data_IF_403553410000
#
_entry.id   IF_403553410000
#
_cell.length_a   1.000
_cell.length_b   1.000
_cell.length_c   1.000
_cell.angle_alpha   90.00
_cell.angle_beta   90.00
_cell.angle_gamma   90.00
#
_symmetry.space_group_name_H-M   'P 1'
#
loop_
_entity.id
_entity.type
_entity.pdbx_description
1 polymer ?
#
# COMPACT_ATOMS: atom_id res chain seq x y z
N UNK A 1 1.55 -9.16 10.24
CA UNK A 1 1.25 -8.07 9.05
C UNK A 1 0.55 -8.74 7.96
N UNK A 2 -0.76 -7.99 8.04
CA UNK A 2 -1.27 -7.84 6.80
C UNK A 2 -1.27 -7.08 5.52
N UNK A 3 -1.44 -7.18 4.24
CA UNK A 3 -1.37 -6.49 2.95
C UNK A 3 -2.13 -6.91 2.11
N UNK A 4 -2.85 -6.12 1.66
CA UNK A 4 -3.84 -6.59 0.90
C UNK A 4 -4.09 -5.70 -0.58
N UNK A 5 -3.99 -5.95 -1.49
CA UNK A 5 -3.66 -4.91 -2.77
C UNK A 5 -4.90 -6.00 -3.78
N UNK A 6 -5.88 -4.88 -3.57
CA UNK A 6 -6.77 -5.11 -4.95
C UNK A 6 -6.61 -4.38 -6.61
N UNK A 7 -6.53 -5.30 -7.46
CA UNK A 7 -7.01 -5.04 -8.81
C UNK A 7 -7.57 -5.10 -9.30
N UNK A 8 -8.05 -3.68 -9.83
CA UNK A 8 -9.63 -3.65 -10.53
C UNK A 8 -10.74 -4.87 -9.55
N UNK A 9 -10.67 -4.29 -8.15
CA UNK A 9 -11.56 -4.69 -7.40
C UNK A 9 -11.61 -6.02 -6.97
N UNK A 10 -10.39 -6.84 -7.48
CA UNK A 10 -9.60 -8.19 -7.48
C UNK A 10 -8.92 -8.89 -6.17
N UNK A 11 -8.73 -9.43 -5.39
CA UNK A 11 -7.10 -9.84 -4.21
C UNK A 11 -6.32 -10.49 -5.24
N UNK A 12 -5.73 -9.26 -4.62
CA UNK A 12 -4.10 -10.40 -5.59
C UNK A 12 -3.51 -10.75 -4.18
N UNK A 13 -2.50 -12.11 -4.73
CA UNK A 13 -2.19 -13.06 -3.69
C UNK A 13 -0.34 -12.36 -3.63
N UNK A 14 -0.13 -11.76 -2.49
CA UNK A 14 1.00 -11.60 -2.26
C UNK A 14 2.20 -12.66 -2.21
N UNK A 15 3.14 -13.08 -2.55
CA UNK A 15 4.29 -13.56 -2.11
C UNK A 15 5.45 -12.66 -1.26
N UNK A 16 5.96 -13.16 -0.12
CA UNK A 16 6.63 -12.76 1.25
C UNK A 16 7.28 -11.78 1.01
N UNK A 17 7.96 -11.89 -0.64
CA UNK A 17 8.61 -10.76 -0.60
C UNK A 17 8.07 -8.98 -1.34
N UNK A 18 7.11 -9.04 -2.23
CA UNK A 18 6.46 -8.26 -2.44
C UNK A 18 5.50 -7.56 -0.92
N UNK A 19 5.44 -8.47 -0.31
CA UNK A 19 4.58 -8.48 1.04
C UNK A 19 5.03 -7.44 1.83
N UNK A 20 6.43 -7.78 2.19
CA UNK A 20 7.49 -6.87 3.17
C UNK A 20 7.79 -5.73 2.20
N UNK A 21 7.72 -5.70 1.22
CA UNK A 21 8.54 -4.59 0.58
C UNK A 21 7.38 -3.74 0.41
N UNK A 22 6.36 -3.98 0.31
CA UNK A 22 5.00 -2.58 0.15
C UNK A 22 4.96 -2.58 1.09
N UNK A 23 4.47 -2.54 2.46
CA UNK A 23 4.65 -2.69 4.02
C UNK A 23 5.64 -1.70 4.47
N UNK A 24 6.89 -1.68 4.29
CA UNK A 24 8.08 -1.20 4.55
C UNK A 24 8.12 0.18 3.35
N UNK A 25 7.44 -0.07 2.46
CA UNK A 25 7.78 1.51 2.24
C UNK A 25 6.31 2.19 2.37
N UNK A 26 5.42 1.52 2.72
CA UNK A 26 3.94 2.41 3.26
C UNK A 26 4.22 2.89 4.44
N UNK A 27 5.02 1.77 5.05
CA UNK A 27 5.22 2.56 7.14
C UNK A 27 6.44 3.71 6.76
N UNK A 28 7.62 3.90 5.74
CA UNK A 28 8.53 4.89 5.73
C UNK A 28 7.62 6.18 4.90
N UNK A 29 6.66 5.79 4.04
CA UNK A 29 5.89 7.16 4.06
C UNK A 29 4.90 8.06 5.43
N UNK A 30 4.28 7.39 5.46
CA UNK A 30 3.93 7.29 6.97
C UNK A 30 4.53 8.23 8.00
N UNK A 31 5.76 7.15 7.92
CA UNK A 31 6.71 8.26 9.26
C UNK A 31 7.50 9.54 9.10
N UNK A 32 7.20 9.84 7.74
CA UNK A 32 7.23 11.12 7.13
C UNK A 32 6.31 12.08 7.20
N UNK A 33 4.92 11.54 7.33
CA UNK A 33 3.86 12.80 7.71
C UNK A 33 4.12 12.72 9.07
N UNK A 34 3.70 14.20 9.15
CA UNK A 34 3.32 15.05 10.40
C UNK A 34 2.03 13.81 10.71
N UNK A 35 1.70 12.82 11.42
CA UNK A 35 0.36 12.37 11.51
C UNK A 35 -0.32 12.94 12.95
N UNK A 36 -1.51 12.92 13.43
CA UNK A 36 -1.61 13.68 14.54
C UNK A 36 -1.53 12.37 15.43
N UNK A 37 -1.92 11.56 14.90
CA UNK A 37 -2.14 9.93 16.14
C UNK A 37 -1.24 8.45 15.29
N UNK A 38 -0.71 7.44 16.00
CA UNK A 38 -0.19 6.15 15.02
C UNK A 38 -1.49 5.70 14.53
N UNK A 39 -1.19 5.13 13.68
CA UNK A 39 -1.90 3.98 12.38
C UNK A 39 -2.02 2.97 12.94
N UNK A 40 -2.76 2.88 13.23
CA UNK A 40 -3.69 1.08 13.28
C UNK A 40 -3.96 0.68 12.58
N UNK A 41 -4.49 1.14 11.39
CA UNK A 41 -4.57 1.07 10.16
C UNK A 41 -4.48 1.97 8.96
N UNK A 42 -4.17 1.59 7.80
CA UNK A 42 -4.02 2.28 6.40
C UNK A 42 -4.09 1.58 5.11
N UNK A 43 -5.20 2.89 4.59
CA UNK A 43 -6.06 2.38 3.09
C UNK A 43 -5.06 3.04 2.19
N UNK A 44 -4.59 2.77 1.52
CA UNK A 44 -3.80 3.68 0.23
C UNK A 44 -4.47 3.11 -0.94
N UNK A 45 -5.70 4.03 -1.72
CA UNK A 45 -6.08 4.30 -2.76
C UNK A 45 -5.59 5.05 -3.97
N UNK A 46 -4.97 3.92 -5.24
CA UNK A 46 -3.93 4.52 -6.46
C UNK A 46 -5.27 4.65 -7.63
N UNK A 47 -5.27 5.25 -8.54
CA UNK A 47 -5.51 4.91 -9.47
C UNK A 47 -4.47 5.53 -10.81
N UNK A 48 -4.39 4.06 -11.76
CA UNK A 48 -4.16 4.60 -12.67
C UNK A 48 -3.82 4.86 -14.06
N UNK A 49 -3.23 5.64 -14.25
CA UNK A 49 -3.60 6.65 -15.60
C UNK A 49 -3.76 5.53 -16.90
N UNK A 50 -3.92 5.74 -17.96
CA UNK A 50 -3.20 4.99 -19.16
C UNK A 50 -2.46 6.01 -19.90
N UNK A 51 -1.34 4.87 -20.06
CA UNK A 51 -0.05 5.97 -20.72
C UNK A 51 -0.06 6.18 -22.25
N UNK A 52 -0.85 6.99 -22.67
CA UNK A 52 -0.59 7.11 -24.25
C UNK A 52 0.66 6.68 -24.75
N UNK A 53 0.86 5.09 -25.02
CA UNK A 53 1.54 4.84 -25.80
C UNK A 53 0.91 5.15 -27.60
#
# INVERSE_FOLDING_TARGET
MKVQILVNGKEVKLKDFPKRALYNVVLGFLKSLKLEEEPKEVVLKLEVEEEKT
#
